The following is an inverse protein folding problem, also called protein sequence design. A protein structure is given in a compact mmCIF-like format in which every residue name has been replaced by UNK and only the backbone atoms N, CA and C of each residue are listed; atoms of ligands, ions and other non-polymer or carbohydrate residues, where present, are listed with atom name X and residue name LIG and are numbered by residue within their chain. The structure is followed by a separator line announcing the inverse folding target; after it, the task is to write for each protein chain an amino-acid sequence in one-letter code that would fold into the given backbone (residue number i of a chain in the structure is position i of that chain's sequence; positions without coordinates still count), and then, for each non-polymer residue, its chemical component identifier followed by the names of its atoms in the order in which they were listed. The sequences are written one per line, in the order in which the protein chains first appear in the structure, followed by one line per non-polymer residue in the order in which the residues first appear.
data_IF_112541499053
#
_entry.id   IF_112541499053
#
_cell.length_a   1.000
_cell.length_b   1.000
_cell.length_c   1.000
_cell.angle_alpha   90.00
_cell.angle_beta   90.00
_cell.angle_gamma   90.00
#
_symmetry.space_group_name_H-M   'P 1'
#
loop_
_entity.id
_entity.type
_entity.pdbx_description
1 polymer ?
#
# COMPACT_ATOMS: atom_id res chain seq x y z
N UNK A 1 29.10 -28.87 61.36
CA UNK A 1 29.85 -28.04 62.34
C UNK A 1 30.58 -27.13 61.68
N UNK A 2 30.32 -25.81 61.71
CA UNK A 2 31.58 -24.67 61.78
C UNK A 2 32.03 -24.41 60.35
N UNK A 3 31.66 -23.27 59.58
CA UNK A 3 31.47 -21.97 59.76
C UNK A 3 33.40 -21.44 59.62
N UNK A 4 32.89 -20.37 58.80
CA UNK A 4 34.49 -19.34 58.49
C UNK A 4 35.32 -19.08 57.33
N UNK A 5 35.39 -17.82 56.80
CA UNK A 5 36.65 -17.28 56.20
C UNK A 5 37.01 -17.53 55.12
N UNK A 6 37.14 -16.47 54.02
CA UNK A 6 37.63 -15.22 54.59
C UNK A 6 37.97 -14.25 53.22
N UNK A 7 37.25 -13.44 53.17
CA UNK A 7 37.59 -12.06 52.00
C UNK A 7 38.86 -12.05 51.57
N UNK A 8 39.06 -10.77 50.41
CA UNK A 8 40.09 -10.03 50.37
C UNK A 8 41.57 -10.51 49.62
N UNK A 9 41.64 -9.48 48.56
CA UNK A 9 41.09 -8.60 47.39
C UNK A 9 42.42 -8.35 46.57
N UNK A 10 42.13 -7.94 45.94
CA UNK A 10 43.23 -6.85 44.34
C UNK A 10 44.27 -6.90 44.26
N UNK A 11 44.47 -7.68 43.10
CA UNK A 11 45.98 -6.98 42.35
C UNK A 11 45.61 -7.05 40.78
N UNK A 12 45.62 -6.29 39.76
CA UNK A 12 45.53 -5.87 38.61
C UNK A 12 47.04 -5.97 37.70
N UNK A 13 46.79 -4.98 36.63
CA UNK A 13 48.20 -5.50 36.00
C UNK A 13 48.92 -6.75 35.21
N UNK A 14 49.28 -6.90 34.27
CA UNK A 14 49.33 -5.94 32.80
C UNK A 14 48.98 -7.03 31.82
N UNK A 15 49.11 -6.51 30.57
CA UNK A 15 49.72 -6.87 29.03
C UNK A 15 48.82 -7.75 28.15
N UNK A 16 47.96 -7.43 27.45
CA UNK A 16 48.75 -7.02 26.00
C UNK A 16 48.53 -8.14 25.07
N UNK A 17 47.59 -8.59 24.46
CA UNK A 17 47.94 -9.03 23.11
C UNK A 17 46.99 -9.30 22.06
N UNK A 18 46.02 -8.07 21.79
CA UNK A 18 45.03 -7.87 20.75
C UNK A 18 45.32 -8.49 19.27
N UNK A 19 44.89 -9.46 18.75
CA UNK A 19 45.04 -9.93 17.59
C UNK A 19 44.65 -8.67 16.06
N UNK A 20 45.13 -7.87 16.00
CA UNK A 20 44.39 -7.42 15.17
C UNK A 20 44.09 -7.99 13.43
N UNK A 21 42.95 -8.17 13.38
CA UNK A 21 42.13 -8.33 12.08
C UNK A 21 41.47 -7.34 11.91
N UNK A 22 41.84 -6.01 11.18
CA UNK A 22 41.39 -5.27 10.55
C UNK A 22 40.40 -5.64 9.62
N UNK A 23 39.20 -6.45 10.05
CA UNK A 23 38.45 -6.91 8.31
C UNK A 23 37.63 -5.17 8.36
N UNK A 24 38.08 -4.23 7.53
CA UNK A 24 37.62 -3.48 7.28
C UNK A 24 36.04 -3.77 6.46
N UNK A 25 35.05 -3.22 7.35
CA UNK A 25 33.97 -3.31 6.49
C UNK A 25 33.71 -2.37 5.31
N UNK A 26 33.80 -2.79 4.10
CA UNK A 26 33.20 -2.06 3.02
C UNK A 26 32.22 -1.26 2.92
N UNK A 27 32.69 -0.08 3.15
CA UNK A 27 31.42 1.14 2.60
C UNK A 27 29.99 0.86 1.58
N UNK A 28 29.23 0.08 2.05
CA UNK A 28 28.15 -0.14 1.09
C UNK A 28 27.90 1.36 1.62
N UNK A 29 27.83 2.60 0.41
CA UNK A 29 26.92 3.29 0.33
C UNK A 29 25.75 3.09 0.71
N UNK A 30 24.82 3.80 1.57
CA UNK A 30 23.41 3.36 2.11
C UNK A 30 22.71 4.14 0.82
N UNK A 31 22.69 3.25 -0.53
CA UNK A 31 21.90 3.88 -1.76
C UNK A 31 20.35 3.99 -0.63
N UNK A 32 20.68 5.55 -0.18
CA UNK A 32 18.78 6.42 -0.48
C UNK A 32 18.12 5.72 -1.81
N UNK A 33 17.15 4.35 -1.51
CA UNK A 33 16.64 4.12 -2.49
C UNK A 33 15.49 5.37 -2.96
N UNK A 34 15.91 6.15 -4.11
CA UNK A 34 15.34 6.92 -4.72
C UNK A 34 13.03 6.83 -4.49
N UNK A 35 12.81 7.48 -4.17
CA UNK A 35 11.53 6.83 -4.46
C UNK A 35 10.76 6.71 -5.54
N UNK A 36 10.22 5.40 -5.53
CA UNK A 36 9.29 4.91 -7.00
C UNK A 36 8.25 5.90 -7.25
N UNK A 37 8.26 6.52 -8.65
CA UNK A 37 7.56 7.53 -9.35
C UNK A 37 6.89 7.22 -9.71
N UNK A 38 6.55 5.31 -10.33
CA UNK A 38 6.00 5.12 -11.37
C UNK A 38 4.26 5.06 -11.04
N UNK A 39 3.85 5.11 -10.46
CA UNK A 39 2.26 4.77 -9.76
C UNK A 39 1.60 6.46 -9.81
N UNK A 40 1.11 6.68 -11.30
CA UNK A 40 -0.11 8.00 -11.64
C UNK A 40 -0.77 8.09 -10.70
N UNK A 41 -0.89 7.93 -9.81
CA UNK A 41 -1.90 8.37 -8.55
C UNK A 41 -1.22 8.95 -7.26
N UNK A 42 -1.16 10.36 -7.41
CA UNK A 42 -0.46 10.84 -6.19
C UNK A 42 -1.14 10.46 -5.15
N UNK A 43 -1.02 9.38 -4.64
CA UNK A 43 -1.61 9.26 -3.19
C UNK A 43 -0.70 9.86 -2.30
N UNK A 44 0.13 10.20 -1.98
CA UNK A 44 1.03 11.42 -1.57
C UNK A 44 0.64 12.58 -1.17
N UNK A 45 -0.10 12.80 -3.12
CA UNK A 45 -0.56 14.30 -3.06
C UNK A 45 -1.20 14.70 -2.33
N UNK A 46 -2.62 13.88 -1.43
CA UNK A 46 -3.37 14.51 -0.48
C UNK A 46 -3.29 13.62 0.72
N UNK A 47 -1.95 13.42 1.21
CA UNK A 47 -1.62 12.73 2.55
C UNK A 47 -1.31 13.94 3.49
N UNK A 48 -1.99 14.34 4.44
CA UNK A 48 -1.47 15.38 5.42
C UNK A 48 0.07 15.09 5.88
N UNK A 49 0.74 15.47 5.82
CA UNK A 49 2.79 15.81 6.02
C UNK A 49 2.71 15.49 7.60
N UNK A 50 1.70 16.56 8.22
CA UNK A 50 1.77 16.36 9.38
C UNK A 50 1.63 15.20 10.46
N UNK A 51 0.75 14.59 9.74
CA UNK A 51 0.35 13.36 10.77
C UNK A 51 1.08 11.59 10.14
N UNK A 52 2.55 12.24 9.15
CA UNK A 52 3.72 11.11 9.46
C UNK A 52 4.74 11.58 10.10
N UNK A 53 4.79 13.08 10.86
CA UNK A 53 6.24 13.11 11.43
C UNK A 53 5.57 12.52 13.12
N UNK A 54 5.79 11.41 13.60
CA UNK A 54 5.18 11.01 14.84
C UNK A 54 6.12 10.79 15.86
N UNK A 55 6.50 11.68 16.86
CA UNK A 55 7.49 11.36 17.72
C UNK A 55 7.52 10.25 18.59
N UNK A 56 6.02 9.97 18.94
CA UNK A 56 5.83 8.83 20.06
C UNK A 56 6.67 7.75 20.23
N UNK A 57 7.42 7.05 19.58
CA UNK A 57 8.97 6.48 19.79
C UNK A 57 9.57 7.06 20.44
N UNK A 58 10.04 8.35 20.73
CA UNK A 58 11.43 8.78 20.97
C UNK A 58 11.26 9.53 22.11
N UNK A 59 10.21 9.96 22.77
CA UNK A 59 9.42 10.58 24.03
C UNK A 59 9.58 9.61 25.40
N UNK A 60 10.12 9.97 26.57
CA UNK A 60 9.89 9.12 27.78
C UNK A 60 8.22 8.91 28.06
N UNK A 61 8.08 7.64 28.59
CA UNK A 61 7.69 7.20 29.16
C UNK A 61 6.06 8.17 29.86
N UNK A 62 6.69 8.82 30.74
CA UNK A 62 6.07 9.53 31.60
C UNK A 62 4.79 10.72 30.74
N UNK A 63 5.62 10.85 30.04
CA UNK A 63 5.68 12.12 28.87
C UNK A 63 4.58 11.46 28.21
N UNK A 64 4.34 10.17 27.56
CA UNK A 64 3.58 9.56 27.03
C UNK A 64 2.10 9.27 27.47
N UNK A 65 2.54 9.25 28.84
CA UNK A 65 0.74 8.75 29.78
C UNK A 65 0.26 9.54 29.81
N UNK A 66 1.24 10.85 30.10
CA UNK A 66 0.47 12.31 30.19
C UNK A 66 -0.53 12.62 28.50
N UNK A 67 -0.02 12.55 27.45
CA UNK A 67 -0.40 12.72 26.43
C UNK A 67 -1.40 11.98 25.45
N UNK A 68 -1.31 10.91 26.13
CA UNK A 68 -2.71 9.84 25.81
C UNK A 68 -3.54 9.31 27.11
N UNK A 69 -3.68 9.82 28.00
CA UNK A 69 -4.18 9.89 29.30
C UNK A 69 -4.37 8.55 29.64
N UNK A 70 -3.32 7.27 29.50
CA UNK A 70 -2.84 6.48 29.85
C UNK A 70 -2.11 6.16 30.71
N UNK A 71 -2.88 4.93 31.75
CA UNK A 71 -1.82 4.08 33.01
C UNK A 71 -1.20 3.34 32.08
N UNK A 72 0.29 2.90 32.55
CA UNK A 72 1.29 1.71 32.37
C UNK A 72 0.74 0.65 32.54
N UNK A 73 -0.19 0.25 33.98
CA UNK A 73 -0.71 -0.61 34.30
C UNK A 73 -2.41 -1.39 34.31
N UNK A 74 -3.02 -0.17 34.63
CA UNK A 74 -4.35 -0.43 34.20
C UNK A 74 -5.22 -0.29 32.90
N UNK A 75 -4.11 0.40 31.97
CA UNK A 75 -4.65 0.96 30.70
C UNK A 75 -5.87 2.55 30.48
N UNK A 76 -6.23 2.20 29.80
CA UNK A 76 -7.47 3.23 29.65
C UNK A 76 -8.74 2.56 30.12
N UNK A 77 -9.81 3.63 30.78
CA UNK A 77 -10.99 3.00 31.28
C UNK A 77 -12.00 2.86 30.35
N UNK A 78 -12.79 1.96 30.58
CA UNK A 78 -14.10 1.58 29.51
C UNK A 78 -14.70 2.75 28.57
N UNK A 79 -15.31 3.89 29.85
CA UNK A 79 -15.46 5.38 28.95
C UNK A 79 -14.99 5.88 28.57
N UNK A 80 -13.74 6.15 28.72
CA UNK A 80 -12.95 6.90 27.61
C UNK A 80 -12.26 5.95 26.22
N UNK A 81 -12.24 4.32 26.50
CA UNK A 81 -12.18 3.88 25.60
C UNK A 81 -13.10 4.23 24.79
N UNK A 82 -14.43 4.35 25.24
CA UNK A 82 -16.09 4.17 23.91
C UNK A 82 -16.05 5.62 23.79
N UNK A 83 -15.44 6.73 24.15
CA UNK A 83 -15.37 7.99 24.16
C UNK A 83 -14.59 8.40 22.75
N UNK A 84 -13.11 7.58 23.09
CA UNK A 84 -11.95 7.82 21.73
C UNK A 84 -12.39 7.23 20.57
N UNK A 85 -13.02 6.04 20.64
CA UNK A 85 -13.76 5.07 19.30
C UNK A 85 -14.70 5.70 18.80
N UNK A 86 -16.03 6.74 19.76
CA UNK A 86 -16.68 7.37 19.39
C UNK A 86 -16.60 9.10 18.28
N UNK A 87 -15.06 9.36 18.87
CA UNK A 87 -14.20 10.66 18.21
C UNK A 87 -13.28 10.31 17.08
N UNK A 88 -12.63 9.00 17.29
CA UNK A 88 -11.73 8.71 16.13
C UNK A 88 -12.20 7.37 14.78
N UNK A 89 -13.39 7.05 15.16
CA UNK A 89 -13.82 5.84 14.57
C UNK A 89 -13.30 4.34 15.33
N UNK A 90 -13.89 3.51 14.44
CA UNK A 90 -13.43 2.32 14.59
C UNK A 90 -11.96 1.98 13.48
N UNK A 91 -11.31 1.49 14.87
CA UNK A 91 -9.55 1.12 14.36
C UNK A 91 -9.71 -0.38 12.99
N UNK A 92 -10.23 0.06 11.48
CA UNK A 92 -10.39 -0.51 10.56
C UNK A 92 -9.80 0.34 9.71
N UNK A 93 -9.27 -0.36 8.43
CA UNK A 93 -8.62 0.41 7.25
C UNK A 93 -9.98 0.27 6.35
N UNK A 94 -10.78 1.57 6.07
CA UNK A 94 -12.13 1.83 4.96
C UNK A 94 -11.24 0.77 3.82
N UNK A 95 -12.06 0.01 3.11
CA UNK A 95 -12.28 -0.09 2.00
C UNK A 95 -12.69 0.89 0.98
N UNK A 96 -11.52 0.79 -0.09
CA UNK A 96 -11.98 2.02 -1.10
C UNK A 96 -13.38 1.45 -1.69
N UNK A 97 -14.30 2.57 -1.66
CA UNK A 97 -15.83 2.21 -2.40
C UNK A 97 -15.63 1.69 -3.72
N UNK A 98 -16.17 0.54 -3.68
CA UNK A 98 -16.56 0.06 -5.02
C UNK A 98 -17.83 0.41 -5.68
N UNK A 99 -17.50 0.56 -7.10
CA UNK A 99 -18.35 0.54 -7.47
C UNK A 99 -19.43 -0.25 -8.50
N UNK A 100 -20.80 -0.02 -8.88
CA UNK A 100 -20.64 -1.14 -9.59
C UNK A 100 -20.36 -1.95 -10.78
N UNK A 101 -20.65 -3.04 -10.78
CA UNK A 101 -20.21 -3.83 -12.40
C UNK A 101 -20.44 -3.40 -13.53
N UNK A 102 -21.39 -3.10 -13.48
CA UNK A 102 -21.89 -2.46 -14.83
C UNK A 102 -21.65 -1.36 -15.41
N UNK A 103 -21.31 0.37 -14.10
CA UNK A 103 -19.92 0.99 -14.40
C UNK A 103 -18.66 0.96 -14.66
N UNK A 104 -18.40 -0.11 -14.19
CA UNK A 104 -16.91 -0.63 -14.51
C UNK A 104 -16.92 -0.84 -15.98
N UNK A 105 -18.22 -1.96 -16.06
CA UNK A 105 -17.51 -2.35 -17.36
C UNK A 105 -18.18 -1.42 -18.98
N UNK A 106 -19.14 -0.16 -18.46
CA UNK A 106 -18.90 0.75 -19.39
C UNK A 106 -17.94 1.65 -19.94
N UNK A 107 -17.67 1.88 -18.35
CA UNK A 107 -15.82 2.71 -18.55
C UNK A 107 -14.95 2.00 -19.26
N UNK A 108 -14.57 0.80 -18.87
CA UNK A 108 -13.89 -0.01 -19.21
C UNK A 108 -14.13 -0.40 -21.34
N UNK A 109 -15.39 -0.49 -21.74
CA UNK A 109 -15.63 -0.33 -22.98
C UNK A 109 -15.42 1.16 -23.60
N UNK A 110 -15.48 2.36 -22.77
CA UNK A 110 -14.69 3.37 -23.60
C UNK A 110 -13.48 3.95 -22.98
N UNK A 111 -12.65 2.87 -22.55
CA UNK A 111 -11.47 3.42 -22.30
C UNK A 111 -10.21 2.50 -23.03
N UNK A 112 -9.37 3.62 -23.24
CA UNK A 112 -7.87 3.37 -24.25
C UNK A 112 -8.47 2.01 -25.58
N UNK A 113 -8.05 1.16 -25.94
CA UNK A 113 -8.68 0.44 -26.84
C UNK A 113 -9.62 -0.33 -26.95
N UNK A 114 -10.11 -0.67 -26.46
CA UNK A 114 -11.53 -0.88 -26.44
C UNK A 114 -12.45 -0.09 -26.84
N UNK A 115 -12.33 1.51 -26.98
CA UNK A 115 -13.16 2.61 -27.57
C UNK A 115 -12.54 2.04 -29.25
N UNK A 116 -11.56 2.00 -29.91
CA UNK A 116 -11.39 1.62 -31.28
C UNK A 116 -11.96 0.52 -31.56
N UNK A 117 -12.05 -0.53 -30.66
CA UNK A 117 -12.99 -2.30 -31.03
C UNK A 117 -14.35 -1.38 -30.96
N UNK A 118 -14.90 -0.94 -30.66
CA UNK A 118 -16.14 -0.57 -30.01
C UNK A 118 -16.55 0.36 -31.83
N UNK A 119 -15.93 1.26 -32.19
CA UNK A 119 -16.21 2.04 -33.27
C UNK A 119 -16.04 1.49 -34.75
N UNK A 120 -15.03 0.25 -34.26
CA UNK A 120 -14.54 -0.81 -35.92
C UNK A 120 -16.03 -1.87 -35.69
N UNK A 121 -16.39 -2.13 -34.65
CA UNK A 121 -17.29 -2.88 -34.79
C UNK A 121 -18.84 -2.61 -35.39
N UNK A 122 -19.20 -1.26 -34.87
CA UNK A 122 -20.16 -0.54 -35.21
C UNK A 122 -20.05 -0.26 -36.69
N UNK A 123 -18.72 0.32 -37.23
CA UNK A 123 -18.58 0.49 -38.80
C UNK A 123 -18.38 -1.02 -39.58
N UNK A 124 -18.31 -2.07 -38.97
CA UNK A 124 -18.71 -3.61 -39.22
C UNK A 124 -20.32 -3.97 -39.99
N UNK A 125 -20.98 -3.33 -38.63
CA UNK A 125 -22.16 -3.54 -38.98
C UNK A 125 -22.88 -2.68 -40.17
N UNK A 126 -22.38 -1.24 -39.68
CA UNK A 126 -22.65 -0.36 -40.99
C UNK A 126 -22.27 -1.12 -42.68
N UNK A 127 -21.01 -1.60 -42.62
CA UNK A 127 -20.53 -2.17 -43.73
C UNK A 127 -21.63 -3.73 -44.36
N UNK A 128 -21.83 -3.74 -43.36
CA UNK A 128 -23.15 -5.30 -43.77
C UNK A 128 -24.28 -4.67 -44.05
N UNK A 129 -25.04 -3.53 -43.74
CA UNK A 129 -26.23 -2.47 -44.22
C UNK A 129 -25.68 -1.43 -42.92
N UNK A 130 -26.36 -0.19 -44.16
CA UNK A 130 -26.69 0.18 -45.36
C UNK A 130 -25.62 -0.31 -46.28
N UNK A 131 -24.64 -0.21 -46.41
CA UNK A 131 -23.58 0.14 -47.03
C UNK A 131 -22.95 -0.95 -47.97
N UNK A 132 -23.60 -2.12 -47.74
CA UNK A 132 -23.52 -3.77 -48.14
C UNK A 132 -24.27 -4.11 -48.95
N UNK A 133 -25.34 -3.35 -49.14
CA UNK A 133 -26.74 -3.92 -50.55
C UNK A 133 -26.23 -3.62 -51.90
N UNK A 134 -26.64 -4.29 -52.40
CA UNK A 134 -27.62 -5.25 -52.24
C UNK A 134 -27.23 -6.44 -52.17
N UNK A 135 -25.82 -6.96 -52.08
CA UNK A 135 -25.31 -8.19 -51.82
C UNK A 135 -24.57 -8.13 -50.58
N UNK A 136 -25.00 -8.22 -49.05
CA UNK A 136 -24.41 -7.94 -48.03
C UNK A 136 -23.37 -9.06 -47.45
N UNK A 137 -22.25 -8.65 -47.21
CA UNK A 137 -21.16 -9.74 -46.96
C UNK A 137 -21.49 -10.36 -45.61
N UNK A 138 -21.67 -11.63 -45.25
CA UNK A 138 -21.34 -12.17 -44.16
C UNK A 138 -20.64 -12.08 -43.39
N UNK A 139 -19.09 -11.90 -44.33
CA UNK A 139 -17.77 -11.98 -43.33
C UNK A 139 -17.58 -10.34 -42.42
N UNK A 140 -18.54 -9.19 -42.85
CA UNK A 140 -18.55 -8.16 -42.61
C UNK A 140 -19.27 -8.34 -40.85
N UNK A 141 -19.95 -9.17 -40.90
CA UNK A 141 -20.97 -9.23 -39.88
C UNK A 141 -20.59 -10.08 -39.11
N UNK A 142 -19.87 -11.21 -39.37
CA UNK A 142 -19.16 -12.02 -38.49
C UNK A 142 -17.82 -11.22 -37.98
N UNK A 143 -17.29 -10.59 -38.61
CA UNK A 143 -16.09 -9.29 -38.02
C UNK A 143 -17.03 -8.47 -36.92
N UNK A 144 -17.89 -8.23 -37.37
CA UNK A 144 -18.71 -7.18 -36.14
C UNK A 144 -19.38 -8.06 -34.77
N UNK A 145 -19.19 -8.91 -34.64
CA UNK A 145 -19.96 -9.93 -33.56
C UNK A 145 -18.62 -10.24 -33.20
N UNK A 146 -17.39 -10.65 -34.31
CA UNK A 146 -15.78 -10.94 -32.78
C UNK A 146 -15.52 -9.93 -32.27
N UNK A 147 -15.50 -8.91 -32.92
CA UNK A 147 -15.13 -7.65 -32.18
C UNK A 147 -16.17 -6.93 -30.88
N UNK A 148 -17.33 -7.36 -30.74
CA UNK A 148 -18.21 -7.22 -29.98
C UNK A 148 -17.92 -8.40 -28.74
N UNK A 149 -17.84 -9.43 -29.01
CA UNK A 149 -17.30 -10.40 -28.24
C UNK A 149 -16.13 -10.37 -27.37
N UNK A 150 -14.89 -10.11 -28.33
CA UNK A 150 -13.66 -9.69 -27.41
C UNK A 150 -13.60 -8.80 -26.10
N UNK A 151 -14.68 -7.91 -27.04
CA UNK A 151 -14.97 -6.28 -25.16
C UNK A 151 -16.02 -7.14 -24.68
N UNK A 152 -16.17 -7.99 -24.79
CA UNK A 152 -17.65 -8.74 -23.36
C UNK A 152 -16.52 -9.95 -22.50
N UNK A 153 -15.58 -10.14 -23.83
CA UNK A 153 -14.52 -11.41 -22.44
C UNK A 153 -13.81 -11.01 -22.23
N UNK A 154 -13.29 -9.25 -22.56
CA UNK A 154 -12.37 -8.73 -21.39
C UNK A 154 -12.64 -8.25 -20.22
N UNK A 155 -11.44 -8.50 -19.07
CA UNK A 155 -12.58 -8.46 -18.11
C UNK A 155 -11.86 -6.79 -17.69
N UNK A 156 -12.83 -5.91 -16.65
CA UNK A 156 -12.73 -4.99 -16.06
C UNK A 156 -11.45 -4.98 -15.39
#
# INVERSE_FOLDING_TARGET
MDNKGATFDERGTSDAQGTSDEVGMPNEDIEIREPRTDSTVDLFANIDKSTLDNDVHIIPPNDLYSRFHTDSTQGLTNEHAEQAQMEYGLNKITLPPQRSYIMLFVLQAFAGFNLILLVAGIFAFLAWKPFGEPNPSITNLSLGVVLFLIILTTPP
#
